data_IF_544147761390
#
_entry.id   IF_544147761390
#
_cell.length_a   1.000
_cell.length_b   1.000
_cell.length_c   1.000
_cell.angle_alpha   90.00
_cell.angle_beta   90.00
_cell.angle_gamma   90.00
#
_symmetry.space_group_name_H-M   'P 1'
#
loop_
_entity.id
_entity.type
_entity.pdbx_description
1 polymer ?
#
# COMPACT_ATOMS: atom_id res chain seq x y z
N UNK A 1 -1.38 26.47 13.43
CA UNK A 1 -0.60 26.75 12.51
C UNK A 1 0.22 26.18 12.33
N UNK A 2 0.52 25.12 13.05
CA UNK A 2 1.30 23.76 12.76
C UNK A 2 1.46 22.37 11.84
N UNK A 3 -0.26 22.11 11.82
CA UNK A 3 -0.26 20.95 10.98
C UNK A 3 0.38 21.24 9.74
N UNK A 4 0.16 22.43 9.06
CA UNK A 4 0.45 22.40 7.42
C UNK A 4 1.88 22.24 7.13
N UNK A 5 2.73 23.19 8.06
CA UNK A 5 3.96 22.95 8.23
C UNK A 5 4.28 21.13 8.33
N UNK A 6 3.70 20.59 9.15
CA UNK A 6 4.30 19.17 9.53
C UNK A 6 4.33 18.51 7.82
N UNK A 7 3.18 18.78 7.01
CA UNK A 7 2.27 17.71 6.06
C UNK A 7 3.45 18.13 4.93
N UNK A 8 3.70 19.53 4.86
CA UNK A 8 4.83 19.62 3.10
C UNK A 8 6.18 19.53 3.71
N UNK A 9 6.90 19.13 5.10
CA UNK A 9 7.70 18.69 5.01
C UNK A 9 8.12 16.86 4.90
N UNK A 10 7.07 16.13 5.50
CA UNK A 10 6.64 14.88 5.12
C UNK A 10 6.50 14.42 3.49
N UNK A 11 5.78 14.95 2.49
CA UNK A 11 6.21 15.11 1.31
C UNK A 11 7.06 15.19 0.58
N UNK A 12 8.25 16.08 0.66
CA UNK A 12 9.11 16.95 0.44
C UNK A 12 9.81 15.30 0.87
N UNK A 13 10.55 15.20 2.10
CA UNK A 13 11.05 13.70 2.99
C UNK A 13 10.76 12.79 1.68
N UNK A 14 9.21 12.12 1.78
CA UNK A 14 9.08 11.04 0.80
C UNK A 14 9.70 11.13 -0.47
N UNK A 15 9.53 12.26 -1.41
CA UNK A 15 10.02 12.50 -2.61
C UNK A 15 11.39 12.32 -2.59
N UNK A 16 12.58 13.03 -1.99
CA UNK A 16 13.60 12.60 -1.70
C UNK A 16 13.55 11.18 -1.28
N UNK A 17 13.24 10.45 -0.60
CA UNK A 17 13.26 9.12 -1.06
C UNK A 17 13.59 8.46 -2.07
N UNK A 18 12.25 8.63 -2.99
CA UNK A 18 11.97 7.82 -3.67
C UNK A 18 13.25 8.36 -4.93
N UNK A 19 13.53 9.50 -5.03
CA UNK A 19 14.20 10.12 -6.08
C UNK A 19 15.55 9.50 -6.03
N UNK A 20 15.98 9.36 -4.72
CA UNK A 20 17.81 8.41 -4.00
C UNK A 20 17.17 7.28 -4.57
N UNK A 21 15.95 6.27 -4.66
CA UNK A 21 15.96 5.27 -4.66
C UNK A 21 15.99 4.66 -6.02
N UNK A 22 15.48 5.53 -6.95
CA UNK A 22 15.31 5.40 -8.41
C UNK A 22 16.24 5.55 -8.39
N UNK A 23 16.93 6.53 -8.62
CA UNK A 23 18.36 6.71 -8.94
C UNK A 23 19.37 5.63 -8.23
N UNK A 24 19.65 5.09 -7.46
CA UNK A 24 20.38 4.10 -7.34
C UNK A 24 19.67 2.67 -8.19
N UNK A 25 18.68 2.61 -8.57
CA UNK A 25 18.31 1.90 -9.72
C UNK A 25 18.55 1.85 -11.32
N UNK A 26 19.13 3.14 -11.29
CA UNK A 26 19.86 3.39 -12.89
C UNK A 26 19.24 4.11 -13.35
N UNK A 27 18.20 4.95 -12.68
CA UNK A 27 17.11 5.52 -13.71
C UNK A 27 17.61 7.06 -13.64
N UNK A 28 17.33 7.88 -14.90
CA UNK A 28 17.42 9.70 -14.45
C UNK A 28 16.51 10.06 -14.10
N UNK A 29 16.67 10.72 -12.63
CA UNK A 29 15.74 11.04 -12.00
C UNK A 29 15.20 12.44 -12.38
N UNK A 30 13.73 13.28 -12.66
CA UNK A 30 13.73 14.89 -12.33
C UNK A 30 12.60 15.11 -11.81
N UNK A 31 12.70 15.39 -10.65
CA UNK A 31 12.39 15.98 -8.93
C UNK A 31 11.53 17.21 -9.51
N UNK A 32 9.91 17.71 -8.87
CA UNK A 32 9.34 18.64 -9.90
C UNK A 32 9.62 19.24 -10.93
N UNK A 33 9.57 18.28 -11.74
CA UNK A 33 9.93 18.98 -13.33
C UNK A 33 9.40 20.03 -14.06
N UNK A 34 10.38 21.28 -14.56
CA UNK A 34 9.30 22.72 -15.21
C UNK A 34 8.75 21.39 -16.06
N UNK A 35 7.23 22.90 -16.75
CA UNK A 35 6.85 22.06 -17.98
C UNK A 35 7.47 21.55 -19.16
N UNK A 36 8.00 22.57 -19.09
CA UNK A 36 9.36 22.74 -20.65
C UNK A 36 10.36 21.18 -20.50
N UNK A 37 10.75 20.26 -19.92
CA UNK A 37 11.21 18.91 -19.33
C UNK A 37 10.40 17.93 -19.41
N UNK A 38 8.94 18.71 -19.62
CA UNK A 38 7.81 17.16 -19.19
C UNK A 38 7.28 17.35 -21.04
N UNK A 39 7.08 16.24 -21.50
CA UNK A 39 6.29 15.60 -22.75
C UNK A 39 4.81 17.01 -22.69
N UNK A 40 4.05 16.72 -23.99
CA UNK A 40 2.84 17.80 -24.14
C UNK A 40 2.42 17.22 -23.22
N UNK A 41 1.77 15.70 -23.33
CA UNK A 41 0.88 15.37 -22.21
C UNK A 41 1.13 15.34 -20.94
N UNK A 42 1.97 15.90 -20.06
CA UNK A 42 2.22 16.39 -18.65
C UNK A 42 2.40 17.44 -18.60
N UNK A 43 2.19 18.39 -19.69
CA UNK A 43 3.04 19.62 -18.98
C UNK A 43 1.85 20.31 -18.19
N UNK A 44 0.46 20.08 -18.21
CA UNK A 44 -0.43 20.56 -17.71
C UNK A 44 -0.59 20.14 -16.48
N UNK A 45 -0.17 18.51 -15.85
CA UNK A 45 -0.57 17.79 -15.07
C UNK A 45 0.91 18.21 -13.96
N UNK A 46 2.26 18.84 -13.95
CA UNK A 46 2.95 18.85 -13.20
C UNK A 46 2.99 17.90 -12.06
N UNK A 47 4.06 16.75 -12.37
CA UNK A 47 4.03 15.52 -11.50
C UNK A 47 4.77 16.10 -10.76
N UNK A 48 4.78 15.28 -9.37
CA UNK A 48 6.21 15.51 -8.31
C UNK A 48 7.45 14.98 -8.63
N UNK A 49 7.53 13.98 -9.84
CA UNK A 49 8.47 13.43 -10.52
C UNK A 49 8.35 12.92 -11.54
N UNK A 50 9.42 12.69 -12.24
CA UNK A 50 9.28 11.62 -13.25
C UNK A 50 10.95 10.68 -13.33
N UNK A 51 10.89 9.13 -13.28
CA UNK A 51 12.27 8.74 -13.46
C UNK A 51 12.47 7.89 -14.81
N UNK A 52 13.08 7.86 -15.88
CA UNK A 52 13.50 7.58 -16.84
C UNK A 52 14.46 6.34 -17.16
N UNK A 53 14.41 4.96 -17.82
CA UNK A 53 15.36 4.60 -17.55
C UNK A 53 15.18 3.17 -19.10
N UNK A 54 16.05 3.66 -20.14
CA UNK A 54 15.88 2.56 -21.14
C UNK A 54 14.56 2.41 -21.97
N UNK A 55 14.15 3.25 -21.94
CA UNK A 55 12.36 3.40 -22.55
C UNK A 55 11.24 3.52 -21.69
N UNK A 56 11.79 2.51 -20.27
CA UNK A 56 10.64 2.68 -19.19
C UNK A 56 10.46 4.34 -18.94
N UNK A 57 9.60 5.08 -18.04
CA UNK A 57 9.00 6.16 -17.69
C UNK A 57 7.82 5.96 -16.64
N UNK A 58 8.52 6.00 -15.47
CA UNK A 58 7.72 6.92 -14.40
C UNK A 58 7.34 7.62 -13.73
N UNK A 59 6.12 7.65 -13.80
CA UNK A 59 5.17 9.37 -13.53
C UNK A 59 4.70 8.94 -11.27
N UNK A 60 5.94 9.96 -10.95
CA UNK A 60 5.73 9.51 -9.41
C UNK A 60 5.07 10.95 -8.78
N UNK A 61 3.48 10.44 -8.48
CA UNK A 61 2.84 11.72 -7.71
C UNK A 61 2.69 11.00 -6.14
N UNK A 62 3.39 12.48 -5.24
CA UNK A 62 2.93 12.16 -3.86
C UNK A 62 1.57 13.01 -3.53
N UNK A 63 1.04 12.30 -2.42
CA UNK A 63 -0.47 12.49 -2.33
C UNK A 63 -0.25 12.53 -0.37
N UNK A 64 -1.39 12.98 0.04
CA UNK A 64 -2.04 12.96 1.39
C UNK A 64 -3.07 12.36 0.92
N UNK A 65 -3.64 11.60 2.07
CA UNK A 65 -5.01 10.87 2.03
C UNK A 65 -5.96 11.77 1.96
N UNK A 66 -5.86 13.01 1.06
CA UNK A 66 -7.19 14.23 1.34
C UNK A 66 -7.72 13.79 0.04
N UNK A 67 -9.25 14.23 -0.15
CA UNK A 67 -10.66 14.00 -1.16
C UNK A 67 -9.41 14.82 -2.45
N UNK A 68 -9.18 15.82 -2.39
CA UNK A 68 -8.29 16.68 -3.33
C UNK A 68 -7.29 15.86 -4.13
N UNK A 69 -6.73 15.29 -3.76
CA UNK A 69 -5.71 14.68 -4.03
C UNK A 69 -6.21 13.41 -5.42
N UNK A 70 -7.47 12.92 -5.27
CA UNK A 70 -7.55 12.14 -5.98
C UNK A 70 -7.77 12.56 -7.60
N UNK A 71 -8.61 13.40 -7.66
CA UNK A 71 -8.70 14.05 -9.09
C UNK A 71 -7.38 14.45 -9.94
N UNK A 72 -6.55 14.85 -9.15
CA UNK A 72 -5.08 15.00 -9.81
C UNK A 72 -4.36 13.50 -10.32
N UNK A 73 -4.72 12.26 -9.14
CA UNK A 73 -4.41 10.94 -9.83
C UNK A 73 -5.05 10.56 -10.91
N UNK A 74 -6.28 10.38 -11.15
CA UNK A 74 -7.04 10.52 -11.88
C UNK A 74 -7.05 11.10 -13.56
N UNK A 75 -6.17 12.04 -13.72
CA UNK A 75 -5.76 12.67 -14.88
C UNK A 75 -4.81 12.22 -15.28
N UNK A 76 -3.41 11.95 -14.32
CA UNK A 76 -2.60 11.37 -14.72
C UNK A 76 -2.81 9.82 -15.22
N UNK A 77 -3.36 9.43 -14.36
CA UNK A 77 -3.63 7.95 -14.75
C UNK A 77 -4.21 7.69 -16.52
N UNK A 78 -5.22 8.64 -16.65
CA UNK A 78 -5.97 8.68 -17.92
C UNK A 78 -4.85 9.05 -19.52
N UNK A 79 -4.15 10.28 -18.67
CA UNK A 79 -2.96 10.96 -19.68
C UNK A 79 -1.68 9.62 -19.88
N UNK A 80 -1.88 8.76 -19.18
CA UNK A 80 -0.73 7.81 -19.06
C UNK A 80 -1.45 6.18 -19.86
N UNK A 81 -2.73 6.35 -19.84
CA UNK A 81 -3.57 5.53 -20.69
C UNK A 81 -3.02 4.91 -21.94
N UNK A 82 -2.92 3.71 -22.42
CA UNK A 82 -2.20 3.23 -23.29
C UNK A 82 -1.14 3.98 -23.84
N UNK A 83 -0.22 4.88 -23.41
CA UNK A 83 1.68 5.04 -23.50
C UNK A 83 2.18 4.13 -23.46
N UNK A 84 2.41 3.37 -24.11
CA UNK A 84 3.82 1.86 -24.17
C UNK A 84 4.70 2.73 -23.33
N UNK A 85 5.04 1.84 -22.15
CA UNK A 85 6.40 2.52 -21.50
C UNK A 85 6.57 3.60 -20.61
N UNK A 86 5.04 4.06 -20.41
CA UNK A 86 5.08 4.87 -19.03
C UNK A 86 4.00 4.75 -18.37
N UNK A 87 4.13 4.16 -17.32
CA UNK A 87 3.51 3.82 -15.95
C UNK A 87 3.56 4.95 -14.98
N UNK A 88 2.29 4.94 -13.80
CA UNK A 88 2.14 5.78 -12.76
C UNK A 88 2.48 5.15 -11.59
N UNK A 89 2.87 5.72 -10.47
CA UNK A 89 3.05 5.06 -9.30
C UNK A 89 2.37 6.21 -8.19
N UNK A 90 1.58 6.24 -7.30
CA UNK A 90 1.05 6.55 -6.88
C UNK A 90 1.50 6.49 -5.15
N UNK A 91 2.20 7.51 -4.60
CA UNK A 91 2.83 7.36 -2.94
C UNK A 91 2.01 8.37 -1.82
N UNK A 92 1.86 8.00 -0.63
CA UNK A 92 1.13 8.36 0.09
C UNK A 92 1.71 8.85 1.65
N UNK A 93 2.03 10.26 1.89
CA UNK A 93 3.08 10.17 2.64
C UNK A 93 2.35 10.52 3.72
N UNK A 94 1.43 11.02 4.31
CA UNK A 94 0.90 10.95 5.58
C UNK A 94 0.82 9.83 5.98
N UNK A 95 1.03 8.52 5.38
CA UNK A 95 0.69 7.35 5.90
C UNK A 95 2.69 6.92 6.71
N UNK A 96 2.71 7.61 6.48
CA UNK A 96 4.89 7.06 7.75
C UNK A 96 4.43 7.87 9.31
N UNK A 97 4.57 7.08 9.89
CA UNK A 97 4.71 7.09 11.27
C UNK A 97 6.34 7.63 12.08
N UNK A 98 6.58 8.19 12.30
CA UNK A 98 8.72 8.48 12.22
C UNK A 98 8.88 7.66 13.65
N UNK A 99 8.22 7.32 14.19
CA UNK A 99 8.95 6.62 15.69
C UNK A 99 8.81 5.09 15.96
N UNK A 100 8.44 4.57 15.05
CA UNK A 100 8.82 3.24 14.86
C UNK A 100 10.16 2.17 14.43
N UNK A 101 10.28 1.22 15.57
CA UNK A 101 11.37 0.35 15.60
C UNK A 101 11.42 -0.35 14.03
N UNK A 102 12.70 -0.35 13.77
CA UNK A 102 13.47 -0.83 12.16
C UNK A 102 12.47 -1.99 12.17
N UNK A 103 12.13 -2.15 10.80
CA UNK A 103 11.22 -3.29 10.41
C UNK A 103 11.57 -4.91 10.87
N UNK A 104 11.22 -5.75 11.69
CA UNK A 104 11.57 -6.89 11.97
C UNK A 104 11.25 -7.55 10.41
N UNK A 105 12.56 -8.23 10.23
CA UNK A 105 12.22 -9.30 8.82
C UNK A 105 10.73 -9.41 8.64
N UNK A 106 10.20 -9.57 7.54
CA UNK A 106 9.16 -10.10 7.30
C UNK A 106 9.38 -11.24 7.35
N UNK A 107 8.32 -12.14 8.43
CA UNK A 107 8.21 -13.87 8.15
C UNK A 107 8.06 -14.20 6.84
N UNK A 108 9.12 -15.46 6.30
CA UNK A 108 8.63 -16.20 5.31
C UNK A 108 7.46 -16.57 5.33
N UNK A 109 7.02 -16.92 3.99
CA UNK A 109 5.61 -17.52 3.21
C UNK A 109 5.33 -18.60 4.11
N UNK A 110 6.21 -19.40 4.15
CA UNK A 110 6.25 -21.00 4.99
C UNK A 110 5.84 -20.61 6.11
N UNK A 111 6.39 -19.80 7.15
CA UNK A 111 6.34 -19.29 8.57
C UNK A 111 4.65 -18.76 8.32
N UNK A 112 4.11 -17.79 7.67
CA UNK A 112 2.81 -17.48 7.57
C UNK A 112 2.02 -18.39 7.37
N UNK A 113 2.32 -19.27 6.38
CA UNK A 113 1.40 -20.32 6.21
C UNK A 113 1.21 -21.51 7.72
N UNK A 114 1.94 -21.62 8.46
CA UNK A 114 2.15 -22.34 9.42
C UNK A 114 1.32 -21.67 10.46
N UNK A 115 1.65 -20.18 10.72
CA UNK A 115 0.99 -19.26 11.59
C UNK A 115 -0.61 -19.02 11.00
N UNK A 116 -0.92 -18.97 10.20
CA UNK A 116 -2.04 -19.41 9.83
C UNK A 116 -3.00 -20.63 9.80
N UNK A 117 -2.36 -21.88 9.48
CA UNK A 117 -2.67 -22.93 9.85
C UNK A 117 -3.23 -23.32 11.51
N UNK A 118 -2.34 -22.34 12.61
CA UNK A 118 -2.66 -22.54 13.92
C UNK A 118 -3.72 -21.07 14.18
N UNK A 119 -4.44 -20.48 13.55
CA UNK A 119 -5.43 -19.23 13.91
C UNK A 119 -6.37 -20.44 14.23
N UNK A 120 -6.92 -20.26 15.15
CA UNK A 120 -8.55 -21.25 16.05
C UNK A 120 -9.49 -20.22 15.26
N UNK A 121 -10.57 -21.15 14.97
CA UNK A 121 -11.61 -21.12 15.00
C UNK A 121 -12.51 -20.59 16.42
N UNK A 122 -12.90 -19.62 16.93
CA UNK A 122 -13.67 -19.34 18.02
C UNK A 122 -15.08 -18.98 17.80
N UNK A 123 -15.98 -20.27 18.02
CA UNK A 123 -17.67 -20.32 17.92
C UNK A 123 -18.53 -18.82 19.03
N UNK A 124 -17.58 -18.69 19.86
CA UNK A 124 -18.03 -17.48 20.59
C UNK A 124 -17.32 -16.39 20.52
N UNK A 125 -17.99 -15.31 20.14
CA UNK A 125 -17.69 -13.76 20.15
C UNK A 125 -17.21 -13.28 21.76
N UNK A 126 -15.95 -13.05 21.73
CA UNK A 126 -14.90 -13.06 22.73
C UNK A 126 -13.93 -11.96 22.74
N UNK A 127 -12.95 -11.76 23.82
CA UNK A 127 -11.95 -11.70 23.95
C UNK A 127 -10.61 -12.79 22.75
N UNK A 128 -11.12 -14.02 22.95
CA UNK A 128 -10.26 -14.77 22.01
C UNK A 128 -10.34 -14.86 20.89
N UNK A 129 -12.01 -14.41 20.02
CA UNK A 129 -11.76 -14.68 19.20
C UNK A 129 -11.62 -12.95 18.83
N UNK A 130 -11.05 -11.69 18.78
CA UNK A 130 -10.56 -10.88 18.80
C UNK A 130 -8.80 -11.14 18.63
N UNK A 131 -8.63 -11.62 19.49
CA UNK A 131 -7.36 -12.17 19.48
C UNK A 131 -6.82 -13.26 18.41
N UNK A 132 -7.35 -13.95 18.16
CA UNK A 132 -7.41 -14.60 16.56
C UNK A 132 -7.43 -14.12 15.51
N UNK A 133 -8.45 -12.97 15.47
CA UNK A 133 -8.65 -11.94 14.34
C UNK A 133 -7.53 -11.01 14.24
N UNK A 134 -6.66 -10.74 15.25
CA UNK A 134 -5.35 -9.67 15.30
C UNK A 134 -4.69 -10.61 14.22
N UNK A 135 -4.24 -11.49 15.31
CA UNK A 135 -3.09 -12.40 14.33
C UNK A 135 -3.61 -12.85 12.90
N UNK A 136 -4.49 -13.15 12.72
CA UNK A 136 -5.21 -13.29 11.26
C UNK A 136 -4.79 -11.99 10.30
N UNK A 137 -5.41 -10.78 10.77
CA UNK A 137 -4.84 -9.88 10.79
C UNK A 137 -3.11 -9.36 9.99
N UNK A 138 -2.40 -9.57 11.00
CA UNK A 138 -1.38 -9.39 11.07
C UNK A 138 -0.33 -10.51 10.18
N UNK A 139 -1.36 -11.55 9.81
CA UNK A 139 -0.77 -12.69 8.86
C UNK A 139 -1.12 -11.88 7.44
N UNK A 140 -2.12 -11.45 7.43
CA UNK A 140 -2.69 -10.85 6.23
C UNK A 140 -1.88 -9.44 5.73
N UNK A 141 -1.46 -8.64 6.13
CA UNK A 141 -0.45 -7.74 5.84
C UNK A 141 0.57 -7.93 5.74
N UNK A 142 1.68 -9.16 6.49
CA UNK A 142 2.35 -9.88 5.94
C UNK A 142 2.47 -10.75 4.79
N UNK A 143 1.63 -11.01 4.25
CA UNK A 143 1.27 -11.51 3.37
C UNK A 143 1.05 -11.13 2.06
N UNK A 144 0.40 -9.39 2.15
CA UNK A 144 0.01 -8.51 1.61
C UNK A 144 1.95 -7.61 1.16
N UNK A 145 2.27 -7.80 1.83
CA UNK A 145 3.66 -7.14 1.72
C UNK A 145 4.84 -8.05 0.89
N UNK A 146 4.51 -9.36 1.21
CA UNK A 146 5.46 -10.44 0.15
C UNK A 146 4.80 -10.19 -1.50
N UNK A 147 3.54 -10.17 -1.50
CA UNK A 147 3.21 -9.77 -2.82
C UNK A 147 3.48 -8.60 -3.63
N UNK A 148 3.97 -7.92 -2.71
CA UNK A 148 3.99 -6.70 -3.18
C UNK A 148 5.48 -6.50 -3.46
N UNK A 149 6.51 -7.27 -2.71
CA UNK A 149 8.09 -7.48 -3.02
C UNK A 149 8.84 -7.58 -4.62
N UNK A 150 8.07 -8.44 -5.21
CA UNK A 150 8.68 -8.79 -7.04
C UNK A 150 8.27 -7.38 -7.63
N UNK A 151 7.42 -6.88 -7.16
CA UNK A 151 7.18 -5.14 -8.18
C UNK A 151 8.16 -4.13 -7.63
N UNK A 152 9.26 -4.55 -7.42
CA UNK A 152 10.22 -3.75 -6.71
C UNK A 152 9.96 -2.31 -6.72
N UNK A 153 8.61 -2.07 -5.28
CA UNK A 153 7.66 -1.01 -4.99
C UNK A 153 8.63 -0.82 -3.70
N UNK A 154 9.28 0.52 -3.66
CA UNK A 154 10.33 1.03 -2.75
C UNK A 154 9.81 0.88 -1.49
N UNK A 155 10.63 0.38 -0.29
CA UNK A 155 10.01 0.14 1.44
C UNK A 155 9.98 1.22 1.44
N UNK A 156 9.19 1.77 1.34
CA UNK A 156 8.44 2.59 2.17
C UNK A 156 8.29 2.59 3.44
N UNK A 157 9.10 3.29 4.38
CA UNK A 157 9.83 1.85 5.49
C UNK A 157 7.79 2.03 6.31
N UNK A 158 6.52 2.34 6.12
CA UNK A 158 5.53 2.15 6.87
C UNK A 158 4.51 2.99 5.80
N UNK A 159 4.16 1.67 5.09
CA UNK A 159 2.80 1.38 4.55
C UNK A 159 1.75 0.80 4.61
N UNK A 160 0.68 2.01 5.57
CA UNK A 160 -0.70 1.78 6.31
C UNK A 160 -0.99 0.26 5.85
N UNK A 161 -2.06 0.00 7.02
CA UNK A 161 -2.63 -0.99 6.36
C UNK A 161 -3.49 -0.72 5.37
N UNK A 162 -4.45 0.34 4.96
CA UNK A 162 -5.18 0.78 4.40
C UNK A 162 -4.29 0.99 2.74
N UNK A 163 -3.57 1.64 2.85
CA UNK A 163 -2.39 1.83 1.91
C UNK A 163 -2.30 0.09 1.00
N UNK A 164 -1.58 -0.54 1.87
CA UNK A 164 -1.21 -1.73 1.42
C UNK A 164 -2.36 -2.74 0.57
N UNK A 165 -3.94 -2.52 1.60
CA UNK A 165 -4.74 -3.21 0.44
C UNK A 165 -5.59 -2.42 -0.60
N UNK A 166 -5.05 -0.76 -0.80
CA UNK A 166 -5.51 -0.21 -2.11
C UNK A 166 -3.88 -0.46 -3.28
N UNK A 167 -3.17 -0.69 -2.83
CA UNK A 167 -2.07 -0.90 -3.48
C UNK A 167 -2.04 -2.37 -4.16
N UNK A 168 -2.42 -3.56 -3.26
CA UNK A 168 -2.92 -4.84 -3.52
C UNK A 168 -4.10 -4.73 -5.05
N UNK A 169 -4.90 -3.71 -4.66
CA UNK A 169 -6.00 -3.23 -5.64
C UNK A 169 -5.63 -3.21 -7.15
N UNK A 170 -4.56 -1.74 -6.99
CA UNK A 170 -4.17 -1.42 -7.87
C UNK A 170 -3.03 -2.33 -8.81
N UNK A 171 -2.25 -2.95 -8.19
CA UNK A 171 -1.41 -3.83 -8.77
C UNK A 171 -2.19 -5.22 -9.21
N UNK A 172 -3.44 -5.09 -9.10
CA UNK A 172 -4.24 -6.21 -9.84
C UNK A 172 -4.09 -7.61 -8.96
N UNK A 173 -3.60 -7.74 -7.68
CA UNK A 173 -2.96 -8.71 -6.62
C UNK A 173 -4.40 -9.11 -6.15
N UNK A 174 -5.76 -8.62 -6.10
CA UNK A 174 -6.76 -8.38 -5.46
C UNK A 174 -7.60 -8.02 -6.21
N UNK A 175 -8.70 -8.49 -6.09
CA UNK A 175 -10.40 -8.19 -7.08
C UNK A 175 -10.99 -7.09 -6.12
N UNK A 176 -12.10 -6.71 -6.57
CA UNK A 176 -12.84 -5.38 -5.94
C UNK A 176 -13.85 -6.48 -4.73
N UNK A 177 -14.45 -7.43 -4.66
CA UNK A 177 -14.79 -7.89 -3.79
C UNK A 177 -13.90 -8.59 -2.84
N UNK A 178 -12.32 -9.06 -2.52
CA UNK A 178 -11.19 -8.82 -2.07
C UNK A 178 -10.96 -7.59 -1.29
N UNK A 179 -10.89 -6.35 -1.82
CA UNK A 179 -11.06 -5.12 -1.29
C UNK A 179 -11.96 -4.70 -0.39
N UNK A 180 -13.72 -4.72 -0.75
CA UNK A 180 -14.15 -4.97 0.16
C UNK A 180 -14.34 -5.81 1.27
N UNK A 181 -13.82 -6.77 1.25
CA UNK A 181 -13.71 -8.09 2.20
C UNK A 181 -13.03 -7.33 3.49
N UNK A 182 -11.52 -6.84 2.66
CA UNK A 182 -10.25 -6.43 3.38
C UNK A 182 -10.91 -5.19 4.33
N UNK A 183 -11.20 -4.25 3.48
CA UNK A 183 -11.55 -2.84 4.29
C UNK A 183 -12.49 -2.70 5.46
N UNK A 184 -13.50 -3.89 5.53
CA UNK A 184 -14.73 -4.28 6.53
C UNK A 184 -13.55 -4.60 7.40
N UNK A 185 -12.61 -5.90 6.85
CA UNK A 185 -11.68 -6.29 8.17
C UNK A 185 -10.45 -5.41 9.12
N UNK A 186 -10.40 -3.98 8.15
CA UNK A 186 -9.65 -3.31 8.54
C UNK A 186 -10.50 -2.21 9.38
N UNK A 187 -11.91 -2.20 9.48
CA UNK A 187 -12.30 -1.53 9.87
C UNK A 187 -12.58 -2.05 11.92
N UNK A 188 -12.82 -3.32 11.31
CA UNK A 188 -12.56 -4.31 12.63
C UNK A 188 -11.72 -4.19 13.34
N UNK A 189 -10.30 -4.19 12.90
CA UNK A 189 -9.28 -4.42 13.58
C UNK A 189 -9.05 -3.10 14.26
N UNK A 190 -8.60 -2.13 13.80
CA UNK A 190 -8.65 -1.06 13.97
C UNK A 190 -9.65 -0.76 15.27
N UNK A 191 -11.22 -0.49 14.92
CA UNK A 191 -11.51 -0.94 16.53
C UNK A 191 -11.10 -1.65 17.72
N UNK A 192 -10.69 -3.03 17.74
CA UNK A 192 -10.40 -3.45 18.58
C UNK A 192 -8.70 -3.03 18.88
N UNK A 193 -7.74 -2.41 17.94
CA UNK A 193 -6.79 -2.35 18.09
C UNK A 193 -6.49 -1.01 19.03
N UNK A 194 -7.80 -0.22 18.99
CA UNK A 194 -7.70 0.95 19.73
C UNK A 194 -8.49 1.09 20.91
N UNK A 195 -8.85 -0.31 21.27
CA UNK A 195 -9.39 -0.28 22.92
C UNK A 195 -11.19 -0.22 22.67
N UNK A 196 -11.33 -0.60 21.49
CA UNK A 196 -12.82 -0.70 21.41
C UNK A 196 -13.38 -2.14 21.40
N UNK A 197 -12.76 -2.65 22.92
CA UNK A 197 -12.84 -4.37 23.33
C UNK A 197 -14.49 -4.80 23.23
N UNK A 198 -15.28 -4.11 22.75
CA UNK A 198 -16.98 -4.72 22.55
C UNK A 198 -17.52 -4.44 21.33
N UNK A 199 -16.63 -4.49 20.42
CA UNK A 199 -16.78 -4.54 18.89
C UNK A 199 -16.70 -6.13 18.38
N UNK A 200 -17.83 -6.29 18.24
CA UNK A 200 -18.27 -7.65 17.16
C UNK A 200 -17.06 -8.21 16.06
N UNK A 201 -16.72 -9.47 16.44
CA UNK A 201 -15.88 -9.95 15.25
C UNK A 201 -17.11 -11.04 14.60
N UNK A 202 -17.52 -10.71 13.70
CA UNK A 202 -18.48 -11.78 13.05
C UNK A 202 -17.73 -12.77 12.06
N UNK A 203 -18.31 -13.84 12.65
CA UNK A 203 -18.19 -15.07 11.96
C UNK A 203 -17.48 -15.21 10.19
N UNK A 204 -18.55 -14.91 9.70
CA UNK A 204 -18.50 -15.41 8.77
C UNK A 204 -17.47 -14.31 7.92
N UNK A 205 -17.17 -12.94 8.59
CA UNK A 205 -16.48 -12.22 7.82
C UNK A 205 -14.86 -12.35 8.20
N UNK A 206 -14.85 -13.26 9.27
CA UNK A 206 -13.53 -13.83 10.03
C UNK A 206 -12.74 -15.09 8.64
N UNK A 207 -14.24 -15.76 8.62
CA UNK A 207 -13.99 -17.10 7.28
C UNK A 207 -13.16 -16.48 6.00
N UNK A 208 -14.06 -15.23 5.49
CA UNK A 208 -13.88 -14.60 4.40
C UNK A 208 -12.44 -14.17 4.13
N UNK A 209 -11.88 -13.56 5.76
CA UNK A 209 -10.35 -13.14 5.80
C UNK A 209 -9.61 -13.95 5.45
N UNK A 210 -9.80 -15.08 6.64
CA UNK A 210 -9.34 -16.10 6.35
C UNK A 210 -8.69 -17.10 4.99
N UNK A 211 -9.52 -17.07 3.98
CA UNK A 211 -9.86 -17.33 2.60
C UNK A 211 -8.46 -16.13 1.71
N UNK A 212 -8.99 -15.13 2.41
CA UNK A 212 -8.18 -14.09 1.66
C UNK A 212 -6.51 -14.17 1.66
N UNK A 213 -6.08 -14.48 3.27
CA UNK A 213 -5.25 -14.63 4.04
C UNK A 213 -4.97 -15.92 3.22
N UNK A 214 -5.00 -17.18 2.89
CA UNK A 214 -4.20 -18.16 1.94
C UNK A 214 -4.72 -17.77 0.34
N UNK A 215 -5.19 -16.89 0.03
CA UNK A 215 -4.91 -16.72 -1.41
C UNK A 215 -3.76 -15.36 -1.41
N UNK A 216 -3.36 -14.78 -0.89
CA UNK A 216 -2.40 -14.23 -0.63
C UNK A 216 -1.09 -14.74 -0.63
N UNK A 217 -0.75 -16.11 0.20
CA UNK A 217 0.16 -16.62 0.22
C UNK A 217 0.18 -17.80 -0.78
N UNK A 218 -0.64 -18.18 -1.24
CA UNK A 218 -0.61 -18.66 -2.34
C UNK A 218 0.13 -18.30 -3.63
N UNK A 219 1.22 -18.73 -3.78
CA UNK A 219 2.21 -18.42 -5.26
C UNK A 219 1.38 -18.56 -6.37
N UNK A 220 1.38 -17.26 -6.87
CA UNK A 220 0.72 -17.64 -8.50
C UNK A 220 1.96 -17.55 -8.97
N UNK A 221 2.06 -19.09 -9.61
CA UNK A 221 3.28 -19.43 -10.94
C UNK A 221 2.31 -18.61 -12.29
N UNK A 222 3.07 -17.20 -12.35
CA UNK A 222 2.76 -16.27 -13.46
C UNK A 222 3.55 -17.36 -14.91
N UNK A 223 2.38 -18.15 -15.26
CA UNK A 223 2.70 -19.05 -16.66
C UNK A 223 2.79 -17.83 -17.97
#
# INVERSE_FOLDING_TARGET
MSADTDFVSSERETLSQYADWYSRQGYQVSVEPSPRELPEFLRTLAPDMIAHRDGENIVVEIKTSSPASFEQVQQLARALEHRAGWKLQVVYADLADPEWAPPAQLPDVRELSARLANVRRVDEDGDERRLEFLLLWSIIEAAGRHRLLPLKIPPTRRISSSALIKMLLTEGIIEDDDYSVLRRGLAVRNAVAHGFLNQPVDAALFEELRKRARALLRSRSRS
#
